data_IF_922745567945
#
_entry.id   IF_922745567945
#
_cell.length_a   1.000
_cell.length_b   1.000
_cell.length_c   1.000
_cell.angle_alpha   90.00
_cell.angle_beta   90.00
_cell.angle_gamma   90.00
#
_symmetry.space_group_name_H-M   'P 1'
#
loop_
_entity.id
_entity.type
_entity.pdbx_description
1 polymer ?
#
# COMPACT_ATOMS: atom_id res chain seq x y z
N UNK A 1 -20.22 8.26 -6.39
CA UNK A 1 -20.02 9.39 -7.30
C UNK A 1 -18.40 9.22 -7.57
N UNK A 2 -17.36 9.38 -8.91
CA UNK A 2 -15.90 9.24 -8.93
C UNK A 2 -15.95 10.64 -8.54
N UNK A 3 -15.04 10.78 -6.83
CA UNK A 3 -14.39 11.67 -6.19
C UNK A 3 -13.30 12.59 -7.45
N UNK A 4 -13.85 13.68 -7.01
CA UNK A 4 -12.05 14.59 -7.53
C UNK A 4 -10.63 14.64 -6.25
N UNK A 5 -9.81 14.48 -7.02
CA UNK A 5 -8.66 14.26 -5.53
C UNK A 5 -7.77 14.95 -5.97
N UNK A 6 -7.57 15.25 -7.37
CA UNK A 6 -6.99 16.84 -7.86
C UNK A 6 -6.89 17.84 -8.91
N UNK A 7 -6.57 18.69 -8.73
CA UNK A 7 -6.86 19.48 -10.63
C UNK A 7 -5.57 19.65 -10.47
N UNK A 8 -5.23 19.74 -11.91
CA UNK A 8 -4.07 20.61 -12.91
C UNK A 8 -4.49 21.73 -13.83
N UNK A 9 -3.53 22.21 -13.86
CA UNK A 9 -3.35 23.11 -14.55
C UNK A 9 -2.36 23.07 -15.58
N UNK A 10 -2.49 22.58 -17.15
CA UNK A 10 -2.16 22.64 -18.58
C UNK A 10 -1.94 23.90 -18.95
N UNK A 11 -0.69 24.37 -19.45
CA UNK A 11 -0.27 24.99 -20.68
C UNK A 11 -0.25 24.43 -22.06
N UNK A 12 -1.00 24.56 -22.37
CA UNK A 12 -0.18 23.98 -24.03
C UNK A 12 0.65 24.63 -24.21
N UNK A 13 0.94 25.79 -24.71
CA UNK A 13 1.95 26.36 -25.44
C UNK A 13 3.63 26.06 -24.84
N UNK A 14 3.28 26.00 -23.44
CA UNK A 14 4.79 25.46 -22.79
C UNK A 14 4.61 24.05 -23.02
N UNK A 15 3.86 23.48 -23.31
CA UNK A 15 3.39 21.93 -22.91
C UNK A 15 3.78 21.22 -21.60
N UNK A 16 2.99 21.92 -20.44
CA UNK A 16 3.25 21.55 -19.45
C UNK A 16 2.07 21.65 -18.13
N UNK A 17 2.50 20.87 -17.25
CA UNK A 17 1.42 20.65 -16.54
C UNK A 17 2.00 20.36 -15.19
N UNK A 18 1.37 21.25 -14.29
CA UNK A 18 1.29 21.94 -12.80
C UNK A 18 -0.09 21.31 -11.58
N UNK A 19 0.33 20.68 -10.55
CA UNK A 19 -0.74 20.34 -9.49
C UNK A 19 -1.30 22.00 -8.89
N UNK A 20 -2.30 21.94 -9.01
CA UNK A 20 -3.17 23.36 -8.58
C UNK A 20 -3.00 23.49 -7.00
N UNK A 21 -2.19 24.70 -6.49
CA UNK A 21 -1.98 24.48 -5.10
C UNK A 21 -2.99 25.71 -4.57
N UNK A 22 -3.85 26.21 -5.20
CA UNK A 22 -4.48 27.70 -4.97
C UNK A 22 -5.67 27.60 -5.10
N UNK A 23 -6.98 27.97 -5.05
CA UNK A 23 -8.27 27.79 -5.52
C UNK A 23 -9.12 28.80 -5.46
N UNK A 24 -8.57 30.52 -5.39
CA UNK A 24 -8.66 31.26 -6.01
C UNK A 24 -9.93 31.92 -7.11
N UNK A 25 -11.11 32.28 -7.31
CA UNK A 25 -12.14 31.78 -8.72
C UNK A 25 -11.37 33.12 -9.31
N UNK A 26 -10.97 34.60 -9.08
CA UNK A 26 -10.62 35.50 -10.11
C UNK A 26 -9.46 34.71 -10.76
N UNK A 27 -8.02 34.37 -9.73
CA UNK A 27 -6.96 34.03 -10.43
C UNK A 27 -7.47 32.62 -11.29
N UNK A 28 -7.82 31.74 -10.82
CA UNK A 28 -8.38 30.77 -12.07
C UNK A 28 -9.16 31.34 -13.39
N UNK A 29 -10.06 32.12 -13.38
CA UNK A 29 -10.82 32.57 -14.44
C UNK A 29 -9.75 33.53 -15.49
N UNK A 30 -8.63 34.01 -14.97
CA UNK A 30 -7.60 35.00 -15.59
C UNK A 30 -6.72 33.66 -15.92
N UNK A 31 -6.15 32.89 -15.34
CA UNK A 31 -5.98 31.72 -15.63
C UNK A 31 -6.11 31.01 -16.76
N UNK A 32 -7.29 30.99 -17.30
CA UNK A 32 -7.97 30.25 -17.92
C UNK A 32 -8.41 30.96 -19.25
N UNK A 33 -8.41 32.22 -19.10
CA UNK A 33 -8.31 33.53 -20.26
C UNK A 33 -7.07 33.52 -21.07
N UNK A 34 -6.32 33.04 -20.12
CA UNK A 34 -5.06 33.28 -20.60
C UNK A 34 -4.60 31.80 -21.24
N UNK A 35 -5.36 30.77 -21.75
CA UNK A 35 -5.41 29.74 -21.98
C UNK A 35 -4.64 28.37 -21.49
N UNK A 36 -4.44 28.91 -20.37
CA UNK A 36 -4.24 27.39 -18.88
C UNK A 36 -5.89 26.80 -19.16
N UNK A 37 -5.87 25.43 -19.64
CA UNK A 37 -6.43 23.57 -19.62
C UNK A 37 -6.44 23.63 -17.59
N UNK A 38 -7.62 23.86 -17.29
CA UNK A 38 -7.69 23.02 -16.00
C UNK A 38 -8.36 21.44 -16.02
N UNK A 39 -8.04 20.66 -15.31
CA UNK A 39 -8.07 19.06 -15.54
C UNK A 39 -8.49 18.63 -13.98
N UNK A 40 -9.49 17.95 -13.73
CA UNK A 40 -10.01 17.18 -12.83
C UNK A 40 -9.35 15.82 -12.75
N UNK A 41 -8.64 15.23 -11.90
CA UNK A 41 -8.15 13.66 -11.52
C UNK A 41 -9.19 13.57 -10.84
N UNK A 42 -9.74 12.06 -11.33
CA UNK A 42 -10.93 11.29 -10.51
C UNK A 42 -10.06 10.27 -9.56
N UNK A 43 -10.72 9.39 -8.59
CA UNK A 43 -9.87 9.00 -7.69
C UNK A 43 -10.03 7.51 -8.30
N UNK A 44 -10.74 7.14 -9.73
CA UNK A 44 -9.76 6.60 -10.80
C UNK A 44 -8.77 6.13 -11.67
N UNK A 45 -8.26 7.59 -11.74
CA UNK A 45 -7.33 8.36 -12.38
C UNK A 45 -7.87 8.70 -13.93
N UNK A 46 -9.53 8.66 -14.23
CA UNK A 46 -9.80 9.59 -14.81
C UNK A 46 -9.38 10.93 -15.05
N UNK A 47 -8.91 11.62 -16.11
CA UNK A 47 -9.18 12.83 -16.51
C UNK A 47 -9.85 13.64 -17.30
N UNK A 48 -10.45 14.81 -16.32
CA UNK A 48 -11.72 15.79 -17.39
C UNK A 48 -10.99 17.05 -17.15
N UNK A 49 -11.33 17.75 -18.63
CA UNK A 49 -11.23 18.90 -18.45
C UNK A 49 -12.52 19.91 -18.03
N UNK A 50 -12.09 20.39 -17.34
CA UNK A 50 -13.26 21.56 -16.59
C UNK A 50 -13.31 22.75 -16.56
N UNK A 51 -13.86 23.47 -16.54
CA UNK A 51 -14.08 24.89 -16.30
C UNK A 51 -13.81 25.27 -15.33
N UNK A 52 -13.19 26.57 -15.30
CA UNK A 52 -12.25 27.46 -13.76
C UNK A 52 -13.25 27.67 -12.65
N UNK A 53 -14.72 27.93 -13.31
CA UNK A 53 -15.82 28.02 -12.64
C UNK A 53 -16.25 26.57 -11.64
N UNK A 54 -15.50 25.42 -12.29
CA UNK A 54 -15.63 24.21 -11.57
C UNK A 54 -14.44 23.81 -10.67
N UNK A 55 -13.57 24.23 -10.65
CA UNK A 55 -12.18 24.11 -9.70
C UNK A 55 -12.67 24.61 -8.42
N UNK A 56 -13.10 23.35 -7.20
CA UNK A 56 -13.14 23.65 -6.28
C UNK A 56 -11.92 23.16 -5.40
N UNK A 57 -11.68 23.36 -4.49
CA UNK A 57 -10.46 22.30 -3.23
C UNK A 57 -11.51 21.35 -2.74
N UNK A 58 -10.75 20.62 -3.40
CA UNK A 58 -10.91 18.77 -3.59
C UNK A 58 -10.99 18.74 -1.71
N UNK A 59 -12.10 17.54 -1.08
CA UNK A 59 -12.03 17.56 0.16
C UNK A 59 -10.55 16.42 0.54
N UNK A 60 -10.20 16.94 1.28
CA UNK A 60 -8.94 16.18 1.79
C UNK A 60 -8.53 14.72 1.76
N UNK A 61 -8.04 14.09 0.89
CA UNK A 61 -7.90 12.57 1.38
C UNK A 61 -7.85 11.82 2.58
N UNK A 62 -8.23 11.10 3.23
CA UNK A 62 -7.64 10.36 4.18
C UNK A 62 -6.92 9.31 3.83
N UNK A 63 -5.70 9.75 4.42
CA UNK A 63 -4.44 8.81 4.33
C UNK A 63 -4.36 8.04 5.87
N UNK A 64 -4.00 6.76 5.92
CA UNK A 64 -3.73 6.13 6.78
C UNK A 64 -2.69 5.79 6.64
N UNK A 65 -1.87 6.70 7.18
CA UNK A 65 -0.64 6.61 7.58
C UNK A 65 0.07 4.66 7.80
N UNK A 66 0.79 4.59 7.62
CA UNK A 66 1.56 2.90 8.11
C UNK A 66 2.27 3.38 9.12
N UNK A 67 1.99 2.94 10.37
CA UNK A 67 2.80 3.31 11.48
C UNK A 67 4.42 2.26 10.98
N UNK A 68 5.25 2.81 12.11
CA UNK A 68 6.41 1.57 12.06
C UNK A 68 5.73 0.24 12.84
N UNK A 69 5.15 0.68 13.70
CA UNK A 69 4.79 -0.60 14.36
C UNK A 69 4.01 -1.95 13.37
N UNK A 70 3.20 -1.37 12.30
CA UNK A 70 1.97 -1.76 11.61
C UNK A 70 3.70 -2.27 10.54
N UNK A 71 4.14 -1.70 10.02
CA UNK A 71 5.22 -2.75 8.74
C UNK A 71 6.16 -3.47 9.87
N UNK A 72 6.72 -3.16 10.94
CA UNK A 72 7.24 -4.21 11.28
C UNK A 72 6.25 -5.54 12.40
N UNK A 73 5.17 -4.96 12.36
CA UNK A 73 4.52 -6.26 12.35
C UNK A 73 4.25 -7.50 11.18
N UNK A 74 4.41 -6.77 9.80
CA UNK A 74 4.13 -7.26 8.48
C UNK A 74 5.42 -8.61 8.41
N UNK A 75 6.53 -7.26 8.61
CA UNK A 75 8.19 -7.79 7.99
C UNK A 75 8.16 -8.93 8.97
N UNK A 76 8.05 -9.15 10.41
CA UNK A 76 8.06 -9.93 11.16
C UNK A 76 7.80 -11.57 11.01
N UNK A 77 5.97 -11.26 10.26
CA UNK A 77 5.08 -12.50 9.80
C UNK A 77 5.95 -12.94 8.44
N UNK A 78 6.51 -11.93 7.76
CA UNK A 78 7.21 -12.23 6.08
C UNK A 78 8.27 -13.27 6.75
N UNK A 79 9.34 -12.62 7.51
CA UNK A 79 10.24 -13.52 7.93
C UNK A 79 10.01 -14.99 8.58
N UNK A 80 9.16 -14.81 9.36
CA UNK A 80 8.46 -16.08 10.64
C UNK A 80 8.02 -17.43 9.20
N UNK A 81 7.49 -16.76 8.23
CA UNK A 81 7.15 -17.58 7.07
C UNK A 81 7.99 -17.97 5.91
N UNK A 82 9.05 -17.08 5.95
CA UNK A 82 10.31 -17.19 5.68
C UNK A 82 11.21 -18.59 6.24
N UNK A 83 11.51 -18.40 6.91
CA UNK A 83 11.76 -19.55 8.47
C UNK A 83 11.41 -20.62 7.98
N UNK A 84 9.74 -20.42 8.09
CA UNK A 84 9.10 -22.16 8.30
C UNK A 84 9.70 -22.77 7.27
N UNK A 85 9.27 -22.20 5.40
CA UNK A 85 9.60 -22.51 4.76
C UNK A 85 10.96 -22.80 4.06
N UNK A 86 12.22 -22.32 4.73
CA UNK A 86 13.53 -22.79 4.91
C UNK A 86 13.58 -24.23 5.50
N UNK A 87 12.87 -24.20 6.65
CA UNK A 87 13.00 -25.15 7.72
C UNK A 87 12.12 -26.87 6.97
N UNK A 88 11.66 -26.87 6.06
CA UNK A 88 11.05 -27.45 5.20
C UNK A 88 11.87 -27.88 4.04
N UNK A 89 12.50 -27.10 3.28
CA UNK A 89 13.00 -27.01 2.37
C UNK A 89 14.43 -27.61 3.15
N UNK A 90 15.45 -27.17 3.68
CA UNK A 90 16.28 -27.70 4.38
C UNK A 90 15.93 -28.21 5.70
N UNK A 91 15.43 -29.20 6.25
CA UNK A 91 15.52 -29.46 7.98
C UNK A 91 17.03 -29.55 8.13
N UNK A 92 17.25 -28.54 8.75
CA UNK A 92 18.93 -28.81 9.75
C UNK A 92 18.17 -29.36 11.16
N UNK A 93 19.05 -30.78 11.29
CA UNK A 93 19.48 -31.46 12.14
C UNK A 93 19.85 -30.44 13.19
N UNK A 94 18.35 -30.42 14.02
CA UNK A 94 18.73 -29.58 15.61
C UNK A 94 20.12 -30.13 16.03
N UNK A 95 20.88 -29.13 16.38
CA UNK A 95 22.26 -28.65 16.94
C UNK A 95 22.12 -28.36 18.26
N UNK A 96 21.26 -29.61 19.50
CA UNK A 96 21.32 -29.59 20.36
C UNK A 96 22.01 -30.33 21.21
N UNK A 97 23.19 -30.35 21.81
CA UNK A 97 23.82 -31.28 21.90
C UNK A 97 23.26 -32.45 22.61
N UNK A 98 23.66 -34.08 22.68
CA UNK A 98 24.25 -35.27 23.02
C UNK A 98 23.02 -35.83 23.85
N UNK A 99 23.22 -36.95 23.00
CA UNK A 99 22.48 -38.36 23.70
C UNK A 99 21.02 -38.77 24.12
N UNK A 100 20.52 -39.62 22.73
CA UNK A 100 20.18 -40.85 23.60
C UNK A 100 18.35 -40.49 23.56
N UNK A 101 17.57 -40.21 23.08
CA UNK A 101 16.70 -41.41 22.05
C UNK A 101 15.37 -41.25 21.21
N UNK A 102 15.10 -42.14 20.40
CA UNK A 102 13.92 -42.11 19.89
C UNK A 102 14.11 -41.33 18.60
N UNK A 103 13.89 -42.09 17.26
CA UNK A 103 13.34 -41.84 16.10
C UNK A 103 12.39 -41.02 16.34
N UNK A 104 11.52 -40.49 17.05
CA UNK A 104 10.35 -39.66 17.30
C UNK A 104 10.35 -38.30 16.70
N UNK A 105 11.31 -37.64 17.32
CA UNK A 105 12.08 -36.27 17.02
C UNK A 105 12.04 -35.64 15.82
N UNK A 106 12.60 -37.05 14.69
CA UNK A 106 12.75 -36.42 13.34
C UNK A 106 11.36 -35.98 12.54
N UNK A 107 10.46 -36.78 13.21
CA UNK A 107 9.36 -36.70 12.45
C UNK A 107 8.19 -35.76 12.32
N UNK A 108 8.38 -35.07 13.73
CA UNK A 108 8.07 -34.06 14.45
C UNK A 108 8.14 -32.67 13.90
N UNK A 109 9.50 -32.16 13.37
CA UNK A 109 10.14 -31.45 13.21
C UNK A 109 9.32 -31.02 12.03
N UNK A 110 9.19 -31.45 10.63
CA UNK A 110 8.41 -31.27 9.42
C UNK A 110 7.23 -30.96 9.76
N UNK A 111 6.21 -31.58 10.65
CA UNK A 111 4.78 -30.85 11.21
C UNK A 111 4.80 -29.66 11.64
N UNK A 112 6.03 -29.09 12.89
CA UNK A 112 5.99 -28.19 13.33
C UNK A 112 6.36 -26.90 12.77
N UNK A 113 7.34 -27.06 11.49
CA UNK A 113 7.45 -26.21 10.78
C UNK A 113 6.25 -26.03 10.08
N UNK A 114 5.52 -26.77 8.60
CA UNK A 114 4.09 -26.74 8.65
C UNK A 114 3.33 -26.03 9.08
N UNK A 115 3.46 -26.14 10.56
CA UNK A 115 2.24 -25.60 11.44
C UNK A 115 2.86 -24.32 11.63
N UNK A 116 3.48 -23.63 11.49
CA UNK A 116 4.55 -22.55 11.89
C UNK A 116 4.01 -21.60 10.53
N UNK A 117 4.37 -22.19 9.09
CA UNK A 117 4.24 -21.53 8.18
C UNK A 117 2.34 -21.39 7.84
N UNK A 118 1.44 -22.06 8.29
CA UNK A 118 0.00 -22.06 8.31
C UNK A 118 -0.31 -20.92 8.86
N UNK A 119 0.06 -20.53 10.60
CA UNK A 119 -0.25 -19.94 11.11
C UNK A 119 0.19 -18.30 11.00
N UNK A 120 1.33 -18.60 10.19
CA UNK A 120 2.17 -17.33 9.54
C UNK A 120 1.17 -16.36 8.86
N UNK A 121 0.82 -17.68 7.83
CA UNK A 121 -0.07 -17.24 6.78
C UNK A 121 -1.52 -16.82 7.04
N UNK A 122 -1.69 -17.06 8.08
CA UNK A 122 -3.03 -17.08 8.89
C UNK A 122 -3.50 -15.71 9.11
N UNK A 123 -2.15 -15.22 10.05
CA UNK A 123 -2.28 -14.14 10.82
C UNK A 123 -1.92 -12.60 9.56
N UNK A 124 -0.73 -13.06 8.48
CA UNK A 124 -0.76 -11.82 7.37
C UNK A 124 -2.38 -11.86 6.21
N UNK A 125 -3.21 -13.25 6.35
CA UNK A 125 -4.35 -12.71 6.03
C UNK A 125 -5.44 -12.08 7.08
N UNK A 126 -5.32 -11.99 8.00
CA UNK A 126 -6.09 -11.25 8.65
C UNK A 126 -5.40 -10.07 8.99
N UNK A 127 -4.53 -9.85 8.95
CA UNK A 127 -3.73 -8.51 8.78
C UNK A 127 -4.26 -7.74 7.38
N UNK A 128 -4.15 -8.12 6.23
CA UNK A 128 -4.79 -7.52 4.94
C UNK A 128 -6.28 -7.59 5.25
N UNK A 129 -7.28 -8.82 5.59
CA UNK A 129 -8.59 -7.97 6.06
C UNK A 129 -8.64 -7.10 6.77
N UNK A 130 -8.38 -6.63 7.97
CA UNK A 130 -8.60 -5.99 8.65
C UNK A 130 -8.13 -4.22 8.42
N UNK A 131 -7.43 -4.02 7.66
CA UNK A 131 -7.30 -2.77 7.33
C UNK A 131 -8.22 -1.92 6.05
N UNK A 132 -9.19 -2.79 6.10
CA UNK A 132 -10.38 -2.39 5.29
C UNK A 132 -11.23 -1.65 5.28
N UNK A 133 -10.94 -0.59 6.97
CA UNK A 133 -11.75 0.81 7.18
C UNK A 133 -10.81 1.57 7.35
#
# INVERSE_FOLDING_TARGET
MPRITRYWAHDPIGNSEGILAGYEPAALKAAQDRGIIFIAELDDGTRLRVDASDVTEPEPASYTVATPDYVASRVTLITDALDAVADILDPQPAQTALAAANDAAADTSGDDARRRLRDAIARLNDLTKGTGK
#
